data_IF_612415332546
#
_entry.id   IF_612415332546
#
_cell.length_a   1.000
_cell.length_b   1.000
_cell.length_c   1.000
_cell.angle_alpha   90.00
_cell.angle_beta   90.00
_cell.angle_gamma   90.00
#
_symmetry.space_group_name_H-M   'P 1'
#
loop_
_entity.id
_entity.type
_entity.pdbx_description
1 polymer ?
#
# COMPACT_ATOMS: atom_id res chain seq x y z
N UNK A 1 -6.91 -19.93 -12.14
CA UNK A 1 -7.68 -19.61 -11.00
C UNK A 1 -6.96 -20.67 -10.06
N UNK A 2 -6.17 -19.92 -9.10
CA UNK A 2 -5.87 -20.87 -7.84
C UNK A 2 -7.44 -20.63 -6.53
N UNK A 3 -7.88 -22.05 -7.00
CA UNK A 3 -8.92 -22.21 -5.76
C UNK A 3 -8.25 -21.37 -4.07
N UNK A 4 -8.68 -20.96 -3.68
CA UNK A 4 -8.75 -20.93 -2.32
C UNK A 4 -8.07 -22.00 -1.25
N UNK A 5 -6.74 -22.31 -1.00
CA UNK A 5 -6.58 -23.40 -0.21
C UNK A 5 -7.19 -23.37 1.02
N UNK A 6 -7.39 -24.12 1.87
CA UNK A 6 -7.63 -24.42 3.76
C UNK A 6 -6.88 -23.48 4.37
N UNK A 7 -5.02 -23.84 3.64
CA UNK A 7 -4.22 -22.97 4.43
C UNK A 7 -4.31 -21.21 4.06
N UNK A 8 -4.43 -21.33 2.61
CA UNK A 8 -4.60 -19.67 2.02
C UNK A 8 -6.08 -19.20 2.79
N UNK A 9 -6.82 -19.49 3.02
CA UNK A 9 -7.74 -19.14 4.25
C UNK A 9 -7.98 -19.28 5.31
N UNK A 10 -7.54 -20.26 6.09
CA UNK A 10 -7.04 -20.11 7.48
C UNK A 10 -5.91 -18.64 7.88
N UNK A 11 -4.82 -18.69 6.45
CA UNK A 11 -4.25 -17.33 6.56
C UNK A 11 -4.78 -15.95 6.68
N UNK A 12 -5.50 -16.09 5.41
CA UNK A 12 -6.47 -14.39 5.59
C UNK A 12 -7.28 -14.44 6.75
N UNK A 13 -7.82 -15.12 7.35
CA UNK A 13 -8.70 -14.96 8.51
C UNK A 13 -8.02 -14.32 9.96
N UNK A 14 -6.43 -15.40 9.90
CA UNK A 14 -5.51 -14.90 10.81
C UNK A 14 -5.21 -13.32 10.32
N UNK A 15 -4.92 -12.89 9.22
CA UNK A 15 -4.61 -11.60 9.04
C UNK A 15 -5.18 -10.67 9.32
N UNK A 16 -6.59 -10.97 9.59
CA UNK A 16 -7.92 -10.13 9.26
C UNK A 16 -8.23 -9.89 10.84
N UNK A 17 -8.17 -10.86 11.97
CA UNK A 17 -7.53 -10.41 13.02
C UNK A 17 -6.84 -9.56 13.26
N UNK A 18 -5.63 -10.29 13.02
CA UNK A 18 -4.57 -9.41 13.62
C UNK A 18 -4.49 -8.19 13.34
N UNK A 19 -4.91 -7.63 12.11
CA UNK A 19 -5.62 -5.88 11.54
C UNK A 19 -6.26 -5.46 12.30
N UNK A 20 -7.36 -6.45 12.77
CA UNK A 20 -8.54 -5.50 13.60
C UNK A 20 -8.08 -5.16 15.18
N UNK A 21 -7.09 -6.33 15.67
CA UNK A 21 -6.02 -6.07 16.98
C UNK A 21 -5.22 -5.09 16.43
N UNK A 22 -4.75 -5.00 15.78
CA UNK A 22 -3.81 -3.68 15.81
C UNK A 22 -4.56 -2.48 15.16
N UNK A 23 -5.79 -1.87 14.58
CA UNK A 23 -6.44 -0.86 15.12
C UNK A 23 -7.41 -0.37 15.95
N UNK A 24 -7.20 -1.50 17.25
CA UNK A 24 -8.12 -1.69 18.08
C UNK A 24 -6.88 -1.29 19.03
N UNK A 25 -5.77 -1.22 18.92
CA UNK A 25 -4.13 -1.18 20.13
C UNK A 25 -3.60 0.34 20.00
N UNK A 26 -3.35 1.10 21.27
CA UNK A 26 -2.85 2.07 21.49
C UNK A 26 -1.72 2.25 20.59
N UNK A 27 -1.56 3.10 19.10
CA UNK A 27 -0.36 3.51 18.79
C UNK A 27 0.89 4.14 19.46
N UNK A 28 2.05 3.76 19.04
CA UNK A 28 3.18 4.37 19.51
C UNK A 28 3.17 3.80 20.47
N UNK A 29 2.75 2.49 20.87
CA UNK A 29 3.21 1.38 22.30
C UNK A 29 4.21 0.22 21.34
N UNK A 30 4.85 -0.58 22.02
CA UNK A 30 5.48 -1.95 22.18
C UNK A 30 4.82 -3.28 21.39
N UNK A 31 3.50 -3.01 21.66
CA UNK A 31 2.42 -3.93 21.31
C UNK A 31 2.11 -3.56 20.03
N UNK A 32 2.03 -2.24 19.68
CA UNK A 32 1.63 -1.57 18.39
C UNK A 32 2.44 -2.15 17.70
N UNK A 33 3.83 -2.09 17.92
CA UNK A 33 4.72 -2.01 16.87
C UNK A 33 5.08 -3.37 16.58
N UNK A 34 4.84 -4.43 17.21
CA UNK A 34 4.76 -5.39 17.51
C UNK A 34 4.38 -6.48 16.90
N UNK A 35 2.51 -6.18 16.64
CA UNK A 35 1.42 -6.28 15.40
C UNK A 35 1.87 -6.01 14.37
N UNK A 36 2.70 -4.39 13.54
CA UNK A 36 2.70 -4.39 12.44
C UNK A 36 3.67 -5.05 11.90
N UNK A 37 5.09 -5.77 12.91
CA UNK A 37 5.69 -6.37 12.38
C UNK A 37 5.14 -8.02 12.21
N UNK A 38 4.52 -7.92 12.81
CA UNK A 38 3.82 -9.95 12.66
C UNK A 38 2.83 -9.49 11.34
N UNK A 39 1.91 -8.39 10.92
CA UNK A 39 0.77 -8.09 10.21
C UNK A 39 2.15 -7.76 9.08
N UNK A 40 3.02 -7.44 9.06
CA UNK A 40 4.21 -6.91 7.80
C UNK A 40 4.93 -7.81 7.12
N UNK A 41 5.73 -7.87 5.61
CA UNK A 41 6.75 -8.70 5.48
C UNK A 41 7.89 -7.73 5.89
N UNK A 42 8.48 -6.69 6.09
CA UNK A 42 9.30 -6.15 6.15
C UNK A 42 8.72 -4.50 6.65
N UNK A 43 10.15 -4.19 7.73
CA UNK A 43 9.42 -2.84 8.24
C UNK A 43 10.78 -1.99 8.27
N UNK A 44 11.33 -1.20 7.76
CA UNK A 44 12.55 -0.34 8.16
C UNK A 44 12.31 0.53 9.45
N UNK A 45 13.62 0.62 9.87
CA UNK A 45 13.70 1.71 11.10
C UNK A 45 12.64 3.04 10.86
N UNK A 46 12.62 3.50 12.07
CA UNK A 46 12.03 5.17 11.70
C UNK A 46 10.51 5.39 10.83
N UNK A 47 9.88 4.29 10.26
CA UNK A 47 8.70 4.32 9.58
C UNK A 47 7.68 3.77 10.67
N UNK A 48 6.66 4.15 10.63
CA UNK A 48 4.94 4.04 10.93
C UNK A 48 4.04 4.51 10.14
N UNK A 49 3.19 3.26 10.51
CA UNK A 49 1.61 2.94 9.87
C UNK A 49 0.60 3.54 11.26
N UNK A 50 -0.23 4.27 10.78
CA UNK A 50 -0.79 4.98 11.39
C UNK A 50 -2.54 4.18 11.51
N UNK A 51 -2.92 3.92 12.65
CA UNK A 51 -4.69 3.47 12.44
C UNK A 51 -5.59 4.18 12.64
N UNK A 52 -6.61 3.91 11.62
CA UNK A 52 -7.50 2.24 11.32
C UNK A 52 -6.44 2.37 9.93
N UNK A 53 -5.72 0.99 9.94
CA UNK A 53 -5.52 0.47 8.43
C UNK A 53 -6.03 -0.46 7.73
N UNK A 54 -6.42 -0.81 6.51
CA UNK A 54 -6.64 -2.20 5.96
C UNK A 54 -5.42 -3.05 5.26
N UNK A 55 -5.10 -4.16 6.09
CA UNK A 55 -3.95 -4.72 5.10
C UNK A 55 -4.55 -6.05 4.66
N UNK A 56 -4.22 -6.69 3.78
CA UNK A 56 -4.74 -7.78 2.74
C UNK A 56 -4.07 -8.15 2.16
N UNK A 57 -3.23 -9.63 2.93
CA UNK A 57 -1.77 -10.14 2.55
C UNK A 57 -0.20 -9.31 2.89
N UNK A 58 -0.35 -8.83 3.98
CA UNK A 58 0.55 -7.87 4.84
C UNK A 58 2.25 -8.40 4.32
N UNK A 59 1.83 -9.52 4.49
CA UNK A 59 3.66 -10.04 4.23
C UNK A 59 4.06 -9.99 3.17
N UNK A 60 3.36 -9.74 1.85
CA UNK A 60 3.86 -9.25 0.59
C UNK A 60 3.91 -7.60 0.41
N UNK A 61 3.95 -6.72 1.94
CA UNK A 61 4.17 -5.57 1.98
C UNK A 61 5.34 -5.17 2.82
N UNK A 62 6.42 -4.05 2.10
CA UNK A 62 7.61 -4.15 2.45
C UNK A 62 8.52 -2.72 2.59
N UNK A 63 8.12 -1.96 3.53
CA UNK A 63 8.12 -0.76 4.12
C UNK A 63 9.73 -0.28 4.46
N UNK A 64 10.35 0.70 3.70
CA UNK A 64 11.71 1.13 4.30
C UNK A 64 11.99 2.13 5.17
N UNK A 65 12.58 2.79 5.52
CA UNK A 65 13.07 3.46 6.56
C UNK A 65 12.70 4.71 6.26
N UNK A 66 11.91 5.06 7.43
CA UNK A 66 11.70 6.95 7.82
C UNK A 66 10.03 6.99 7.03
N UNK A 67 9.24 5.85 6.45
CA UNK A 67 8.43 5.92 5.96
C UNK A 67 6.77 6.36 7.00
N UNK A 68 5.80 7.23 6.79
CA UNK A 68 5.26 7.55 7.29
C UNK A 68 4.08 7.29 6.37
N UNK A 69 3.09 6.30 6.50
CA UNK A 69 2.03 5.61 6.34
C UNK A 69 0.43 6.14 7.38
N UNK A 70 -0.26 7.43 6.67
CA UNK A 70 -1.37 7.84 7.32
C UNK A 70 -2.62 6.96 7.72
N UNK A 71 -3.87 7.54 8.41
CA UNK A 71 -4.82 6.65 8.76
C UNK A 71 -5.97 6.44 7.38
N UNK A 72 -6.68 5.43 7.40
CA UNK A 72 -7.37 4.92 6.71
C UNK A 72 -6.87 4.11 5.64
N UNK A 73 -5.33 4.16 5.46
CA UNK A 73 -4.86 3.61 4.04
C UNK A 73 -5.32 2.10 3.79
N UNK A 74 -5.77 1.86 2.53
CA UNK A 74 -5.85 0.16 2.05
C UNK A 74 -4.50 -0.09 1.46
N UNK A 75 -4.07 -1.26 1.57
CA UNK A 75 -3.12 -1.95 0.96
C UNK A 75 -3.86 -3.26 0.98
N UNK A 76 -3.91 -3.39 -0.42
CA UNK A 76 -4.52 -4.63 -1.03
C UNK A 76 -3.11 -5.35 -1.84
N UNK A 77 -2.41 -6.13 -1.39
CA UNK A 77 -1.39 -6.47 -1.45
C UNK A 77 -0.87 -7.90 -2.36
N UNK A 78 -1.55 -8.68 -2.74
CA UNK A 78 -1.80 -9.61 -3.16
C UNK A 78 -0.42 -9.81 -4.42
N UNK A 79 -0.72 -8.83 -5.26
CA UNK A 79 0.74 -8.85 -6.08
C UNK A 79 1.65 -8.08 -5.42
N UNK A 80 2.01 -7.99 -4.15
CA UNK A 80 3.54 -7.62 -3.40
C UNK A 80 2.96 -5.52 -3.70
N UNK A 81 3.57 -5.27 -2.44
CA UNK A 81 3.43 -4.10 -2.54
C UNK A 81 4.92 -3.40 -1.66
N UNK A 82 6.13 -2.55 -2.33
CA UNK A 82 7.24 -1.85 -1.79
C UNK A 82 7.14 -0.52 -1.79
N UNK A 83 7.49 -0.19 -0.58
CA UNK A 83 7.51 1.23 -0.29
C UNK A 83 8.73 1.32 0.13
N UNK A 84 9.84 2.25 -0.73
CA UNK A 84 11.02 2.69 -0.53
C UNK A 84 11.20 3.67 0.67
N UNK A 85 12.47 4.04 1.18
CA UNK A 85 12.86 4.56 2.21
C UNK A 85 12.14 6.45 2.22
N UNK A 86 11.57 6.91 2.90
CA UNK A 86 11.14 8.51 3.13
C UNK A 86 10.08 8.72 2.39
N UNK A 87 9.23 7.66 1.97
CA UNK A 87 8.08 7.89 1.32
C UNK A 87 6.92 8.30 2.17
N UNK A 88 5.85 9.34 1.89
CA UNK A 88 4.80 9.57 2.57
C UNK A 88 4.04 9.56 2.20
N UNK A 89 3.18 8.58 2.57
CA UNK A 89 1.59 8.41 2.22
C UNK A 89 0.25 8.64 2.97
N UNK A 90 -0.21 10.22 2.23
CA UNK A 90 -1.44 10.69 3.08
C UNK A 90 -2.48 9.73 3.70
N UNK A 91 -3.32 10.16 4.24
CA UNK A 91 -4.45 9.78 4.81
C UNK A 91 -5.62 9.33 3.53
N UNK A 92 -6.46 7.82 4.19
CA UNK A 92 -7.16 7.35 2.82
C UNK A 92 -6.66 6.77 1.31
N UNK A 93 -5.40 6.97 1.54
CA UNK A 93 -4.59 6.60 0.22
C UNK A 93 -4.90 5.01 0.14
N UNK A 94 -5.09 4.75 -1.39
CA UNK A 94 -5.05 3.09 -1.64
C UNK A 94 -4.10 2.91 -2.64
N UNK A 95 -3.08 1.67 -1.85
CA UNK A 95 -2.25 0.54 -2.79
C UNK A 95 -2.89 -0.71 -3.45
N UNK A 96 -2.99 -0.77 -4.44
CA UNK A 96 -3.91 -1.19 -4.91
C UNK A 96 -2.62 -2.82 -5.96
N UNK A 97 -2.18 -4.15 -5.86
CA UNK A 97 -1.77 -4.51 -6.54
C UNK A 97 -2.16 -5.58 -7.43
N UNK A 98 -3.46 -5.79 -6.88
CA UNK A 98 -4.22 -6.85 -7.63
C UNK A 98 -5.56 -6.41 -8.16
N UNK A 99 -6.16 -7.19 -8.75
CA UNK A 99 -7.77 -6.97 -9.90
C UNK A 99 -8.19 -8.44 -10.40
N UNK A 100 -9.17 -8.13 -10.89
CA UNK A 100 -10.31 -9.52 -11.35
C UNK A 100 -9.85 -9.36 -12.59
N UNK A 101 -9.58 -11.01 -13.25
CA UNK A 101 -10.04 -10.92 -14.97
C UNK A 101 -11.71 -10.04 -15.24
N UNK A 102 -11.13 -9.48 -16.04
CA UNK A 102 -12.48 -9.23 -17.14
C UNK A 102 -13.71 -10.20 -17.11
N UNK A 103 -13.30 -11.38 -17.28
CA UNK A 103 -13.98 -12.21 -17.72
C UNK A 103 -14.29 -13.40 -17.20
N UNK A 104 -13.59 -13.75 -16.21
CA UNK A 104 -13.43 -14.92 -15.53
C UNK A 104 -13.30 -13.85 -14.18
N UNK A 105 -13.96 -13.03 -13.55
CA UNK A 105 -14.20 -12.11 -11.93
C UNK A 105 -13.57 -13.40 -10.55
N UNK A 106 -13.49 -14.22 -10.76
CA UNK A 106 -13.44 -15.38 -9.66
C UNK A 106 -11.61 -15.15 -9.80
N UNK A 107 -10.83 -14.81 -10.98
CA UNK A 107 -9.48 -15.26 -11.25
C UNK A 107 -8.74 -13.69 -10.42
N UNK A 108 -7.95 -13.70 -9.76
CA UNK A 108 -7.01 -12.58 -9.39
C UNK A 108 -5.93 -12.30 -10.28
N UNK A 109 -5.69 -11.42 -10.97
CA UNK A 109 -4.38 -10.84 -11.41
C UNK A 109 -3.95 -10.47 -10.64
N UNK A 110 -2.77 -10.43 -10.52
CA UNK A 110 -1.44 -9.35 -9.69
C UNK A 110 -0.55 -8.64 -10.37
N UNK A 111 -0.28 -7.56 -10.07
CA UNK A 111 1.59 -7.10 -10.30
C UNK A 111 1.73 -5.69 -8.90
N UNK A 112 2.37 -6.45 -8.97
CA UNK A 112 3.53 -5.53 -7.88
C UNK A 112 2.95 -3.64 -8.16
N UNK A 113 3.14 -3.21 -6.60
CA UNK A 113 3.02 -1.60 -6.88
C UNK A 113 4.70 -1.26 -6.31
N UNK A 114 5.23 -0.27 -6.61
CA UNK A 114 6.68 -0.02 -6.41
C UNK A 114 6.52 1.67 -5.82
N UNK A 115 6.49 1.87 -4.85
CA UNK A 115 6.85 3.48 -4.32
C UNK A 115 8.42 3.70 -3.89
N UNK A 116 8.71 4.73 -5.41
CA UNK A 116 10.67 4.92 -5.04
C UNK A 116 10.57 6.14 -3.91
N UNK A 117 11.83 5.53 -3.64
CA UNK A 117 12.09 6.82 -2.44
C UNK A 117 12.20 8.37 -2.49
N UNK A 118 11.61 8.29 -1.51
CA UNK A 118 11.16 10.06 -1.40
C UNK A 118 10.07 10.51 -2.19
N UNK A 119 9.25 9.42 -2.60
CA UNK A 119 7.91 10.23 -2.81
C UNK A 119 6.90 10.44 -2.17
N UNK A 120 5.92 11.35 -2.68
CA UNK A 120 5.25 11.53 -1.70
C UNK A 120 2.94 11.49 -2.78
N UNK A 121 2.49 10.44 -1.99
CA UNK A 121 0.72 9.75 -2.40
C UNK A 121 0.18 10.38 -1.15
N UNK A 122 -0.82 11.82 -2.13
CA UNK A 122 -1.46 12.63 -1.76
C UNK A 122 -2.60 12.20 -0.98
N UNK A 123 -3.37 12.65 -0.39
CA UNK A 123 -4.88 12.27 0.53
C UNK A 123 -5.72 11.45 -0.67
N UNK A 124 -6.58 10.53 -0.52
CA UNK A 124 -6.80 9.43 -1.38
C UNK A 124 -7.04 9.12 -2.34
N UNK A 125 -5.57 9.24 -2.89
CA UNK A 125 -5.15 8.81 -4.08
C UNK A 125 -5.27 7.40 -3.98
N UNK A 126 -5.27 7.01 -5.54
CA UNK A 126 -5.16 5.27 -5.68
C UNK A 126 -4.40 5.00 -6.76
N UNK A 127 -3.29 3.92 -6.41
CA UNK A 127 -2.19 3.70 -7.04
C UNK A 127 -2.62 1.91 -7.56
N UNK A 128 -2.70 2.17 -8.82
CA UNK A 128 -3.24 0.68 -9.28
C UNK A 128 -2.22 -0.32 -9.85
N UNK A 129 -2.84 -1.52 -10.07
CA UNK A 129 -1.66 -2.74 -9.85
C UNK A 129 -0.82 -2.49 -10.69
N UNK A 130 0.78 -2.79 -11.00
CA UNK A 130 2.04 -2.30 -11.94
C UNK A 130 1.93 -0.78 -11.70
N UNK A 131 1.80 -0.21 -11.32
CA UNK A 131 2.46 1.26 -11.24
C UNK A 131 3.87 1.29 -10.38
N UNK A 132 4.66 1.65 -11.05
CA UNK A 132 5.91 2.33 -10.54
C UNK A 132 5.92 4.15 -9.78
N UNK A 133 5.71 4.62 -8.77
CA UNK A 133 5.96 6.21 -8.80
C UNK A 133 7.14 6.16 -8.32
N UNK A 134 7.69 7.51 -9.19
CA UNK A 134 9.18 7.38 -9.65
C UNK A 134 9.86 8.55 -8.26
N UNK A 135 11.11 8.23 -7.72
CA UNK A 135 11.99 8.97 -6.53
C UNK A 135 11.43 10.13 -6.90
N UNK A 136 11.48 11.03 -5.68
CA UNK A 136 10.33 12.45 -5.39
C UNK A 136 9.35 12.66 -6.41
N UNK A 137 9.00 11.96 -6.81
CA UNK A 137 7.42 12.23 -7.46
C UNK A 137 6.46 12.94 -6.30
N UNK A 138 5.93 13.31 -6.67
CA UNK A 138 4.27 13.76 -5.83
C UNK A 138 3.09 13.19 -6.75
N UNK A 139 2.00 12.30 -6.18
CA UNK A 139 0.51 12.17 -6.20
C UNK A 139 -0.29 12.95 -6.11
N UNK A 140 -1.23 13.80 -6.90
CA UNK A 140 -2.07 15.00 -6.18
C UNK A 140 -3.11 14.17 -5.63
N UNK A 141 -3.77 14.69 -4.43
CA UNK A 141 -4.65 14.01 -3.35
C UNK A 141 -5.72 13.71 -4.24
N UNK A 142 -6.59 12.45 -4.30
CA UNK A 142 -7.63 12.24 -4.95
C UNK A 142 -7.17 11.57 -6.32
N UNK A 143 -6.18 11.45 -7.03
CA UNK A 143 -5.54 10.75 -8.01
C UNK A 143 -5.87 9.54 -8.47
N UNK A 144 -6.47 9.03 -9.41
CA UNK A 144 -6.22 7.31 -9.69
C UNK A 144 -4.65 7.13 -10.70
N UNK A 145 -3.89 6.37 -10.12
CA UNK A 145 -2.75 6.76 -10.74
C UNK A 145 -2.46 5.19 -11.79
N UNK A 146 -2.54 5.43 -12.87
CA UNK A 146 -2.90 3.78 -13.66
C UNK A 146 -1.98 3.87 -14.61
N UNK A 147 -1.04 4.37 -14.31
CA UNK A 147 0.43 4.07 -15.15
C UNK A 147 1.72 4.68 -14.50
N UNK A 148 3.04 4.70 -14.54
CA UNK A 148 3.76 4.93 -14.02
C UNK A 148 4.22 6.50 -14.08
N UNK A 149 4.71 6.61 -12.85
CA UNK A 149 5.25 7.95 -12.99
C UNK A 149 6.49 8.54 -12.65
N UNK A 150 6.99 9.26 -13.52
CA UNK A 150 8.33 9.90 -14.15
C UNK A 150 8.85 9.93 -12.32
N UNK A 151 10.24 10.19 -12.29
CA UNK A 151 10.98 10.80 -10.95
C UNK A 151 11.00 12.61 -11.37
N UNK A 152 10.69 13.34 -10.03
CA UNK A 152 10.81 14.29 -10.12
C UNK A 152 9.44 14.99 -10.99
N UNK A 153 8.49 14.62 -10.71
CA UNK A 153 7.33 14.81 -11.68
C UNK A 153 5.92 14.90 -10.31
N UNK A 154 4.85 15.79 -10.96
CA UNK A 154 4.23 15.87 -9.92
C UNK A 154 2.63 15.86 -11.28
N UNK A 155 1.88 14.37 -10.27
CA UNK A 155 1.03 13.80 -11.38
C UNK A 155 -0.53 14.11 -10.71
N UNK A 156 -1.60 14.22 -11.39
CA UNK A 156 -3.20 14.25 -10.31
C UNK A 156 -4.10 14.40 -11.31
N UNK A 157 -5.05 14.23 -11.13
CA UNK A 157 -6.50 13.81 -11.82
C UNK A 157 -7.00 12.22 -12.07
N UNK A 158 -8.00 12.21 -12.50
CA UNK A 158 -8.96 10.82 -12.91
C UNK A 158 -8.85 10.26 -14.32
N UNK A 159 -7.87 9.86 -15.07
CA UNK A 159 -6.49 9.04 -14.72
C UNK A 159 -5.77 10.35 -14.48
N UNK A 160 -4.78 10.00 -13.46
CA UNK A 160 -3.62 10.67 -13.12
C UNK A 160 -2.39 11.09 -14.56
N UNK A 161 -2.64 12.36 -15.00
CA UNK A 161 -1.62 13.07 -15.52
C UNK A 161 -0.79 14.21 -15.15
N UNK A 162 0.70 14.28 -15.89
CA UNK A 162 1.98 15.16 -15.82
C UNK A 162 1.15 16.48 -15.44
N UNK A 163 1.12 17.13 -14.61
CA UNK A 163 1.11 18.48 -13.66
C UNK A 163 2.17 19.72 -14.17
N UNK A 164 3.29 18.97 -13.43
CA UNK A 164 4.99 19.45 -13.76
C UNK A 164 5.95 18.69 -13.62
N UNK A 165 6.91 19.63 -14.08
CA UNK A 165 8.71 18.89 -13.48
C UNK A 165 8.81 19.87 -12.31
N UNK A 166 9.35 18.86 -11.35
CA UNK A 166 10.40 19.11 -10.12
C UNK A 166 11.23 20.19 -10.42
#
# INVERSE_FOLDING_TARGET
>A
MRKQTPEGVAQGMKEAQLCFKLNHTMPYTDEYNSLLKELLGEMGEGSRVMPPTTVVRGQNVKIGKNVVVMTNSLFMSAGGITIEDDVLVAANAQLISNNHDPEEHQILTCKPVVLKRNCWIGAGATILPGVTVGENAIVGAGAVVTKDVDPNTVVGGIPAKLIKRL
#
